data_IF_141388984028
#
_entry.id   IF_141388984028
#
_cell.length_a   1.000
_cell.length_b   1.000
_cell.length_c   1.000
_cell.angle_alpha   90.00
_cell.angle_beta   90.00
_cell.angle_gamma   90.00
#
_symmetry.space_group_name_H-M   'P 1'
#
loop_
_entity.id
_entity.type
_entity.pdbx_description
1 polymer ?
#
# COMPACT_ATOMS: atom_id res chain seq x y z
N UNK A 1 -12.28 -9.06 7.86
CA UNK A 1 -11.23 -7.96 7.24
C UNK A 1 -10.00 -8.28 7.72
N UNK A 2 -8.45 -8.10 7.06
CA UNK A 2 -7.14 -8.37 7.45
C UNK A 2 -6.79 -7.55 7.99
N UNK A 3 -5.78 -7.61 8.80
CA UNK A 3 -4.65 -6.38 9.47
C UNK A 3 -4.17 -5.70 8.49
N UNK A 4 -4.04 -6.00 7.66
CA UNK A 4 -3.64 -5.22 6.81
C UNK A 4 -4.79 -4.08 5.85
N UNK A 5 -5.69 -4.39 5.72
CA UNK A 5 -6.98 -3.66 5.02
C UNK A 5 -7.35 -2.96 6.40
N UNK A 6 -7.45 -3.57 7.48
CA UNK A 6 -7.97 -2.20 8.73
C UNK A 6 -6.42 -1.42 9.07
N UNK A 7 -5.26 -1.62 8.59
CA UNK A 7 -4.40 -0.71 8.58
C UNK A 7 -4.66 0.51 7.72
N UNK A 8 -4.73 0.11 6.23
CA UNK A 8 -4.39 0.85 5.13
C UNK A 8 -5.93 1.63 5.50
N UNK A 9 -7.40 1.31 5.52
CA UNK A 9 -8.49 1.88 6.24
C UNK A 9 -8.07 3.14 7.11
N UNK A 10 -7.52 2.85 8.18
CA UNK A 10 -7.11 4.20 9.01
C UNK A 10 -6.06 4.89 8.41
N UNK A 11 -5.68 4.30 7.41
CA UNK A 11 -4.39 5.87 6.83
C UNK A 11 -5.52 6.31 6.10
N UNK A 12 -6.58 6.08 4.94
CA UNK A 12 -7.26 6.10 4.48
C UNK A 12 -8.69 7.57 5.32
N UNK A 13 -8.94 6.52 6.45
CA UNK A 13 -9.76 7.70 7.41
C UNK A 13 -9.46 8.65 7.97
N UNK A 14 -8.08 8.80 7.48
CA UNK A 14 -7.41 9.85 8.64
C UNK A 14 -8.06 10.57 9.99
N UNK A 15 -7.82 9.72 10.74
CA UNK A 15 -9.11 10.32 12.05
C UNK A 15 -9.07 11.24 12.46
N UNK A 16 -9.73 12.45 12.63
CA UNK A 16 -9.44 13.87 12.76
C UNK A 16 -8.55 14.28 14.06
N UNK A 17 -8.06 15.05 14.04
CA UNK A 17 -7.01 15.15 15.43
C UNK A 17 -8.49 15.73 16.82
N UNK A 18 -8.56 14.52 17.64
CA UNK A 18 -9.38 15.50 19.22
C UNK A 18 -9.33 16.69 19.48
N UNK A 19 -9.93 17.70 19.03
CA UNK A 19 -10.06 19.18 19.57
C UNK A 19 -10.71 19.28 21.21
N UNK A 20 -9.95 19.20 22.15
CA UNK A 20 -10.43 19.50 23.15
C UNK A 20 -9.13 19.70 24.50
N UNK A 21 -9.40 20.96 25.32
CA UNK A 21 -8.77 20.34 26.77
C UNK A 21 -9.10 19.02 27.53
N UNK A 22 -7.35 18.18 27.56
CA UNK A 22 -7.38 16.80 27.96
C UNK A 22 -7.54 15.52 26.52
N UNK A 23 -7.59 15.91 25.65
CA UNK A 23 -8.01 14.84 24.77
C UNK A 23 -6.58 14.22 24.70
N UNK A 24 -6.19 12.88 24.65
CA UNK A 24 -5.27 12.31 24.65
C UNK A 24 -4.67 12.11 23.17
N UNK A 25 -3.70 12.86 22.85
CA UNK A 25 -3.12 12.72 21.10
C UNK A 25 -2.88 10.70 21.27
N UNK A 26 -3.70 10.67 19.88
CA UNK A 26 -3.84 8.88 19.80
C UNK A 26 -2.59 9.79 18.45
N UNK A 27 -1.60 8.36 18.92
CA UNK A 27 -0.24 8.16 18.01
C UNK A 27 -0.80 8.80 16.43
N UNK A 28 0.02 10.14 16.07
CA UNK A 28 -0.14 10.28 14.45
C UNK A 28 -0.15 8.94 13.50
N UNK A 29 -1.21 8.82 12.76
CA UNK A 29 -1.36 7.72 11.89
C UNK A 29 -0.42 8.43 11.00
N UNK A 30 0.64 6.84 9.98
CA UNK A 30 1.31 7.85 9.04
C UNK A 30 0.73 8.44 7.75
N UNK A 31 1.66 8.67 6.93
CA UNK A 31 0.87 9.34 5.27
C UNK A 31 0.46 8.08 4.42
N UNK A 32 1.37 7.19 4.81
CA UNK A 32 1.38 6.33 3.40
C UNK A 32 2.14 4.77 4.47
N UNK A 33 1.56 3.93 4.06
CA UNK A 33 2.11 2.57 4.88
C UNK A 33 3.35 2.10 4.08
N UNK A 34 4.48 1.43 5.03
CA UNK A 34 5.53 1.07 4.98
C UNK A 34 5.07 -0.22 4.48
N UNK A 35 5.96 -1.25 3.49
CA UNK A 35 6.04 -2.60 3.11
C UNK A 35 6.73 -2.80 3.01
N UNK A 36 7.76 -4.44 3.36
CA UNK A 36 8.87 -4.54 3.14
C UNK A 36 9.04 -6.28 2.28
N UNK A 37 9.14 -6.04 0.75
CA UNK A 37 9.24 -7.51 0.43
C UNK A 37 10.20 -7.85 1.08
N UNK A 38 10.21 -9.41 0.84
CA UNK A 38 11.54 -10.63 1.38
C UNK A 38 11.49 -11.72 0.76
N UNK A 39 12.67 -11.76 -0.54
CA UNK A 39 12.57 -12.89 -1.02
C UNK A 39 13.69 -14.20 -0.04
N UNK A 40 14.32 -13.72 0.50
CA UNK A 40 15.36 -14.38 1.57
C UNK A 40 15.12 -14.53 3.29
N UNK A 41 14.18 -14.57 4.19
CA UNK A 41 13.97 -14.14 5.16
C UNK A 41 14.70 -15.26 6.56
N UNK A 42 15.20 -14.30 7.07
CA UNK A 42 16.49 -14.58 8.08
C UNK A 42 15.05 -14.31 9.87
N UNK A 43 15.44 -15.17 10.57
CA UNK A 43 14.66 -14.38 12.19
C UNK A 43 15.20 -12.96 12.60
N UNK A 44 16.63 -12.55 12.34
CA UNK A 44 17.31 -11.81 12.57
C UNK A 44 17.04 -10.33 11.51
N UNK A 45 16.70 -10.70 9.99
CA UNK A 45 15.99 -9.67 9.12
C UNK A 45 15.04 -9.31 9.58
N UNK A 46 13.50 -10.42 9.52
CA UNK A 46 12.41 -10.54 10.08
C UNK A 46 12.47 -9.63 11.30
N UNK A 47 12.99 -9.86 12.44
CA UNK A 47 13.31 -8.98 13.90
C UNK A 47 13.32 -7.25 13.55
N UNK A 48 14.20 -7.29 12.19
CA UNK A 48 14.90 -5.83 12.17
C UNK A 48 13.53 -5.40 11.51
N UNK A 49 12.98 -5.94 10.54
CA UNK A 49 12.08 -5.02 10.02
C UNK A 49 10.75 -5.17 10.48
N UNK A 50 10.45 -5.65 10.92
CA UNK A 50 8.88 -5.56 11.95
C UNK A 50 9.08 -4.44 13.22
N UNK A 51 10.21 -3.97 13.13
CA UNK A 51 9.99 -2.91 13.83
C UNK A 51 10.47 -1.62 13.08
N UNK A 52 10.42 -1.37 12.20
CA UNK A 52 10.74 -0.59 10.98
C UNK A 52 9.88 -0.14 9.98
N UNK A 53 8.59 -1.52 9.80
CA UNK A 53 7.46 -1.34 8.32
C UNK A 53 6.51 -1.58 9.45
N UNK A 54 5.32 -1.61 9.00
CA UNK A 54 4.06 -1.68 8.88
C UNK A 54 3.54 -3.38 8.70
N UNK A 55 4.41 -3.38 7.55
CA UNK A 55 4.03 -5.27 7.16
C UNK A 55 4.97 -5.73 6.23
N UNK A 56 5.14 -7.14 6.08
CA UNK A 56 5.87 -7.76 5.35
C UNK A 56 5.41 -8.46 4.11
N UNK A 57 5.85 -8.79 3.05
CA UNK A 57 5.28 -9.29 1.68
C UNK A 57 6.73 -10.42 1.53
N UNK A 58 6.04 -11.63 1.89
CA UNK A 58 7.26 -12.47 1.21
C UNK A 58 7.02 -12.62 -0.23
N UNK A 59 8.35 -12.95 -0.60
CA UNK A 59 7.90 -13.22 -2.30
C UNK A 59 7.29 -14.73 -2.25
N UNK A 60 7.50 -15.89 -1.57
CA UNK A 60 6.83 -17.08 -1.28
C UNK A 60 6.75 -17.89 -0.04
N UNK A 61 5.89 -18.60 -0.12
CA UNK A 61 5.25 -19.20 1.45
C UNK A 61 7.12 -19.24 2.31
N UNK A 62 6.80 -18.35 3.24
CA UNK A 62 7.95 -18.72 4.48
C UNK A 62 7.57 -19.78 5.09
N UNK A 63 8.92 -20.58 5.76
CA UNK A 63 9.17 -21.65 7.06
C UNK A 63 7.90 -20.86 7.78
N UNK A 64 7.48 -21.67 8.49
CA UNK A 64 6.42 -21.34 9.73
C UNK A 64 6.99 -21.30 11.01
N UNK A 65 8.27 -22.05 11.28
CA UNK A 65 9.35 -21.26 12.31
C UNK A 65 9.89 -20.15 11.89
N UNK A 66 9.80 -19.26 10.69
CA UNK A 66 10.16 -18.08 10.87
C UNK A 66 9.09 -17.17 11.19
N UNK A 67 7.42 -16.89 10.55
CA UNK A 67 6.71 -16.18 10.62
C UNK A 67 5.68 -16.37 12.78
N UNK A 68 6.07 -17.87 12.88
CA UNK A 68 5.15 -17.52 14.29
C UNK A 68 5.39 -16.52 14.72
N UNK A 69 6.96 -15.76 15.15
CA UNK A 69 6.96 -14.70 16.29
C UNK A 69 6.76 -13.59 15.24
N UNK A 70 6.56 -13.39 14.18
CA UNK A 70 6.42 -11.67 13.52
C UNK A 70 4.92 -10.71 14.48
N UNK A 71 5.30 -10.38 14.89
CA UNK A 71 3.90 -9.16 15.21
C UNK A 71 3.06 -8.95 14.61
N UNK A 72 3.83 -8.05 13.62
CA UNK A 72 2.87 -7.16 12.56
C UNK A 72 2.19 -8.16 11.24
N UNK A 73 1.16 -8.04 10.69
CA UNK A 73 0.60 -8.82 9.57
C UNK A 73 1.99 -9.00 8.30
N UNK A 74 1.26 -9.84 7.94
CA UNK A 74 2.28 -10.53 6.54
C UNK A 74 1.77 -10.99 5.19
N UNK A 75 1.87 -10.75 4.19
CA UNK A 75 1.02 -11.19 3.11
C UNK A 75 2.05 -12.37 2.30
N UNK A 76 1.69 -13.20 1.67
CA UNK A 76 3.13 -13.87 0.74
C UNK A 76 2.33 -13.80 -0.87
N UNK A 77 3.19 -13.60 -1.64
CA UNK A 77 3.36 -13.36 -3.07
C UNK A 77 2.81 -15.03 -3.63
N UNK A 78 2.69 -14.97 -5.20
CA UNK A 78 2.56 -16.24 -5.84
C UNK A 78 1.97 -17.81 -5.68
N UNK A 79 0.60 -17.11 -4.91
CA UNK A 79 -0.45 -17.98 -4.42
C UNK A 79 -1.33 -17.99 -5.59
N UNK A 80 -1.41 -19.53 -5.88
CA UNK A 80 -2.15 -19.54 -7.14
C UNK A 80 -3.52 -20.64 -6.73
N UNK A 81 -3.64 -21.37 -5.70
CA UNK A 81 -4.79 -22.47 -5.20
C UNK A 81 -5.27 -22.40 -3.89
N UNK A 82 -6.29 -22.67 -3.85
CA UNK A 82 -7.58 -22.67 -2.58
C UNK A 82 -6.43 -23.45 -1.61
N UNK A 83 -5.62 -24.76 -1.98
CA UNK A 83 -4.67 -25.30 -0.63
C UNK A 83 -3.75 -24.82 -0.63
N UNK A 84 -3.03 -23.77 -1.27
CA UNK A 84 -1.68 -23.01 -1.25
C UNK A 84 -2.39 -21.74 -0.10
N UNK A 85 -3.46 -21.12 -0.13
CA UNK A 85 -4.24 -20.39 0.54
C UNK A 85 -4.40 -20.37 1.67
N UNK A 86 -5.02 -21.48 1.73
CA UNK A 86 -5.70 -22.35 3.42
C UNK A 86 -4.42 -22.74 3.89
N UNK A 87 -3.32 -23.32 3.21
CA UNK A 87 -1.95 -23.49 4.48
C UNK A 87 -0.96 -22.51 5.05
N UNK A 88 -1.68 -21.10 3.71
CA UNK A 88 -0.55 -19.98 4.65
C UNK A 88 -1.79 -19.36 5.46
N UNK A 89 -3.13 -19.56 5.86
CA UNK A 89 -4.45 -18.84 6.68
C UNK A 89 -3.69 -19.62 8.03
N UNK A 90 -3.39 -20.83 8.07
CA UNK A 90 -3.10 -21.62 8.87
C UNK A 90 -1.76 -21.36 9.83
N UNK A 91 -1.09 -20.70 9.07
CA UNK A 91 0.33 -20.45 9.69
C UNK A 91 0.45 -18.98 10.09
N UNK A 92 -1.08 -17.87 9.91
CA UNK A 92 -1.50 -16.85 10.19
C UNK A 92 -0.99 -15.77 9.38
N UNK A 93 -1.48 -16.22 7.75
CA UNK A 93 -1.12 -15.13 6.07
C UNK A 93 -1.93 -14.34 6.78
N UNK A 94 -2.20 -12.90 6.85
CA UNK A 94 -2.79 -11.78 6.52
C UNK A 94 -3.66 -11.49 5.18
N UNK A 95 -2.64 -11.86 4.15
CA UNK A 95 -3.16 -11.24 2.79
C UNK A 95 -2.46 -12.24 1.59
N UNK A 96 -2.98 -12.33 0.65
CA UNK A 96 -2.41 -12.50 -0.69
C UNK A 96 -1.96 -11.85 -1.38
N UNK A 97 -0.34 -11.80 -2.13
CA UNK A 97 -0.57 -11.34 -3.53
C UNK A 97 -0.68 -12.26 -4.63
N UNK A 98 -1.73 -12.26 -5.85
CA UNK A 98 -1.83 -13.01 -6.78
C UNK A 98 -1.42 -11.64 -8.10
N UNK A 99 -1.43 -12.68 -9.33
CA UNK A 99 -2.05 -11.84 -10.48
C UNK A 99 -3.38 -12.90 -11.02
N UNK A 100 -3.20 -12.16 -12.32
CA UNK A 100 -4.76 -12.41 -13.07
C UNK A 100 -4.46 -14.41 -13.88
N UNK A 101 -3.48 -14.62 -13.47
CA UNK A 101 -3.53 -15.97 -13.57
C UNK A 101 -3.93 -17.42 -12.33
N UNK A 102 -4.18 -16.89 -11.12
CA UNK A 102 -4.72 -16.95 -9.83
C UNK A 102 -6.05 -17.69 -9.95
N UNK A 103 -6.16 -18.89 -9.46
CA UNK A 103 -7.28 -19.35 -9.00
C UNK A 103 -8.90 -18.75 -8.64
N UNK A 104 -9.65 -18.70 -9.36
CA UNK A 104 -10.64 -17.89 -8.41
C UNK A 104 -11.35 -18.47 -7.57
N UNK A 105 -11.19 -19.65 -6.92
CA UNK A 105 -11.13 -20.17 -6.01
C UNK A 105 -10.06 -19.94 -4.73
N UNK A 106 -9.11 -19.66 -5.24
CA UNK A 106 -7.68 -18.99 -4.43
C UNK A 106 -7.99 -17.44 -3.84
N UNK A 107 -9.14 -16.81 -4.97
CA UNK A 107 -9.67 -15.50 -4.17
C UNK A 107 -10.87 -14.85 -3.61
N UNK A 108 -12.03 -16.48 -3.67
CA UNK A 108 -13.07 -16.58 -2.82
C UNK A 108 -12.88 -16.54 -1.87
N UNK A 109 -11.73 -16.69 -0.82
CA UNK A 109 -11.23 -16.73 0.32
C UNK A 109 -11.41 -15.51 1.48
N UNK A 110 -13.10 -15.52 2.18
CA UNK A 110 -13.26 -14.72 3.40
C UNK A 110 -12.44 -14.18 4.25
N UNK A 111 -11.54 -14.70 4.02
CA UNK A 111 -11.05 -15.00 5.97
C UNK A 111 -9.16 -14.52 5.15
N UNK A 112 -9.27 -14.05 4.15
CA UNK A 112 -8.16 -13.43 3.74
C UNK A 112 -8.03 -11.98 2.49
N UNK A 113 -7.53 -10.53 2.77
CA UNK A 113 -7.53 -9.89 1.65
C UNK A 113 -6.72 -10.79 0.32
N UNK A 114 -7.25 -10.06 -0.39
CA UNK A 114 -6.08 -10.29 -1.71
C UNK A 114 -6.02 -9.06 -2.65
N UNK A 115 -4.38 -8.98 -2.63
CA UNK A 115 -4.11 -7.51 -3.48
C UNK A 115 -3.75 -8.26 -5.14
N UNK A 116 -3.94 -7.74 -5.67
CA UNK A 116 -3.77 -7.95 -7.35
C UNK A 116 -2.54 -7.37 -7.60
N UNK A 117 -1.79 -7.94 -8.46
CA UNK A 117 -0.40 -7.33 -9.38
C UNK A 117 -1.20 -6.74 -10.43
N UNK A 118 -0.81 -5.41 -11.10
CA UNK A 118 -1.43 -4.56 -12.15
C UNK A 118 -0.38 -4.64 -12.60
N UNK A 119 -0.28 -4.06 -14.12
CA UNK A 119 0.78 -3.53 -14.87
C UNK A 119 0.15 -1.73 -15.21
N UNK A 120 1.50 -1.31 -14.80
CA UNK A 120 1.45 0.19 -15.00
C UNK A 120 0.88 1.09 -16.46
N UNK A 121 1.16 -0.15 -17.23
CA UNK A 121 0.50 0.07 -18.38
C UNK A 121 -0.61 0.08 -19.01
N UNK A 122 -1.51 -0.72 -17.82
CA UNK A 122 -3.01 -1.13 -18.14
C UNK A 122 -3.40 0.07 -18.59
N UNK A 123 -4.91 -0.08 -19.61
CA UNK A 123 -5.60 0.72 -20.23
C UNK A 123 -7.08 0.86 -19.42
N UNK A 124 -7.82 1.92 -19.72
CA UNK A 124 -9.21 2.52 -18.66
C UNK A 124 -10.37 1.55 -18.91
N UNK A 125 -10.22 0.64 -20.06
CA UNK A 125 -11.51 -0.68 -19.92
C UNK A 125 -10.73 -1.84 -19.30
N UNK A 126 -9.31 -1.96 -19.42
CA UNK A 126 -8.89 -3.18 -18.40
C UNK A 126 -9.10 -2.78 -17.10
N UNK A 127 -8.64 -1.49 -16.54
CA UNK A 127 -8.69 -1.12 -15.26
C UNK A 127 -10.41 -1.45 -14.88
N UNK A 128 -11.50 -0.96 -15.38
CA UNK A 128 -12.69 -1.14 -15.10
C UNK A 128 -13.04 -2.27 -14.88
N UNK A 129 -12.43 -3.79 -15.49
CA UNK A 129 -12.61 -4.63 -15.60
C UNK A 129 -12.10 -5.40 -14.61
N UNK A 130 -10.85 -5.16 -13.96
CA UNK A 130 -10.25 -5.10 -13.04
C UNK A 130 -11.04 -4.75 -11.88
N UNK A 131 -11.55 -3.39 -11.54
CA UNK A 131 -12.71 -3.77 -10.89
C UNK A 131 -13.83 -4.09 -10.24
N UNK A 132 -13.81 -4.53 -11.18
CA UNK A 132 -15.35 -5.67 -10.67
C UNK A 132 -15.25 -7.28 -9.77
N UNK A 133 -13.29 -7.64 -10.07
CA UNK A 133 -12.84 -8.75 -9.20
C UNK A 133 -13.13 -8.23 -8.26
N UNK A 134 -13.12 -9.36 -7.22
CA UNK A 134 -13.46 -9.32 -5.80
C UNK A 134 -11.51 -9.61 -5.10
N UNK A 135 -10.86 -8.49 -4.76
CA UNK A 135 -9.76 -8.02 -4.42
C UNK A 135 -9.58 -7.27 -3.91
N UNK A 136 -9.55 -6.96 -2.46
CA UNK A 136 -9.22 -5.80 -1.87
C UNK A 136 -8.37 -4.23 -2.19
N UNK A 137 -7.48 -4.67 -3.18
CA UNK A 137 -6.39 -3.85 -3.37
C UNK A 137 -5.81 -4.67 -4.56
N UNK A 138 -4.53 -3.42 -4.82
CA UNK A 138 -3.46 -3.53 -6.10
C UNK A 138 -2.32 -3.29 -5.94
N UNK A 139 -1.63 -3.89 -6.18
CA UNK A 139 0.15 -3.70 -6.30
C UNK A 139 0.61 -3.17 -7.71
N UNK A 140 1.01 -2.01 -7.64
CA UNK A 140 1.76 -1.47 -8.57
C UNK A 140 2.94 -1.36 -8.58
N UNK A 141 3.56 -2.13 -9.50
CA UNK A 141 4.77 -2.47 -9.87
C UNK A 141 5.40 -1.66 -11.01
N UNK A 142 6.12 -0.70 -10.92
CA UNK A 142 6.88 0.43 -12.21
C UNK A 142 8.13 -0.75 -12.80
N UNK A 143 8.63 -0.84 -13.62
CA UNK A 143 9.62 -1.59 -14.25
C UNK A 143 10.49 -1.18 -13.76
N UNK A 144 10.79 0.42 -13.74
CA UNK A 144 11.52 1.16 -13.06
C UNK A 144 11.26 2.58 -12.42
N UNK A 145 11.41 2.66 -11.35
CA UNK A 145 10.92 4.12 -10.57
C UNK A 145 12.20 4.57 -10.04
N UNK A 146 12.98 4.89 -10.48
CA UNK A 146 14.34 5.33 -10.32
C UNK A 146 14.00 7.19 -9.76
N UNK A 147 13.14 7.51 -10.66
CA UNK A 147 12.62 8.87 -10.14
C UNK A 147 11.20 9.44 -10.23
N UNK A 148 10.77 10.10 -9.30
CA UNK A 148 9.21 10.11 -9.48
C UNK A 148 8.99 11.73 -10.81
N UNK A 149 9.10 11.50 -11.70
CA UNK A 149 8.58 12.39 -12.71
C UNK A 149 7.12 12.50 -13.09
N UNK A 150 6.73 13.17 -13.21
CA UNK A 150 4.99 13.56 -13.75
C UNK A 150 4.29 13.04 -14.61
N UNK A 151 5.48 12.07 -15.53
CA UNK A 151 4.99 11.08 -16.31
C UNK A 151 4.35 9.53 -15.58
N UNK A 152 5.53 9.71 -14.60
CA UNK A 152 5.24 8.39 -13.85
C UNK A 152 3.96 8.83 -12.85
N UNK A 153 3.93 9.93 -12.50
CA UNK A 153 3.08 9.96 -11.77
C UNK A 153 1.70 10.12 -11.87
N UNK A 154 1.35 10.41 -13.39
CA UNK A 154 0.56 10.36 -13.83
C UNK A 154 -0.52 9.04 -14.33
N UNK A 155 0.62 8.33 -14.84
CA UNK A 155 0.95 6.71 -14.81
C UNK A 155 0.04 5.91 -13.31
N UNK A 156 0.81 6.15 -12.93
CA UNK A 156 0.30 5.67 -11.27
C UNK A 156 -1.05 6.45 -10.82
N UNK A 157 -1.08 7.28 -11.43
CA UNK A 157 -2.50 7.95 -10.95
C UNK A 157 -3.68 7.40 -12.41
N UNK A 158 -3.41 7.13 -12.92
CA UNK A 158 -4.19 6.88 -13.91
C UNK A 158 -5.29 5.18 -13.37
N UNK A 159 -4.31 4.54 -12.58
CA UNK A 159 -4.44 3.31 -11.78
C UNK A 159 -5.56 3.53 -10.78
N UNK A 160 -4.57 4.64 -9.60
CA UNK A 160 -5.15 5.08 -8.24
C UNK A 160 -6.77 5.19 -8.42
N UNK A 161 -6.93 6.04 -9.82
CA UNK A 161 -7.93 7.30 -9.62
C UNK A 161 -9.25 6.33 -10.63
N UNK A 162 -8.55 5.30 -10.89
CA UNK A 162 -9.68 4.40 -11.64
C UNK A 162 -10.49 3.25 -10.63
N UNK A 163 -9.85 3.32 -9.16
CA UNK A 163 -10.48 2.74 -8.51
C UNK A 163 -10.69 3.01 -7.10
N UNK A 164 -11.89 2.56 -5.85
CA UNK A 164 -11.82 2.37 -4.71
C UNK A 164 -11.00 1.60 -3.84
N UNK A 165 -10.36 0.47 -4.63
CA UNK A 165 -9.72 -0.33 -4.03
C UNK A 165 -8.19 0.05 -3.74
N UNK A 166 -7.87 -0.53 -2.51
CA UNK A 166 -6.15 0.21 -1.77
C UNK A 166 -5.47 -0.07 -2.83
N UNK A 167 -4.56 1.19 -3.04
CA UNK A 167 -3.44 1.13 -4.14
C UNK A 167 -1.47 1.19 -3.33
N UNK A 168 -1.13 0.11 -3.49
CA UNK A 168 0.29 -0.08 -3.11
C UNK A 168 0.92 -0.10 -4.13
N UNK A 169 2.07 0.65 -3.87
CA UNK A 169 3.36 0.89 -5.11
C UNK A 169 4.86 0.24 -4.45
N UNK A 170 5.13 -0.33 -5.37
CA UNK A 170 6.84 -0.32 -5.56
C UNK A 170 7.85 0.15 -5.77
N UNK A 171 8.60 0.36 -4.70
CA UNK A 171 9.62 1.84 -4.97
C UNK A 171 11.03 0.96 -4.86
N UNK A 172 11.62 1.28 -5.73
CA UNK A 172 13.17 0.69 -6.17
C UNK A 172 13.86 2.02 -5.12
N UNK A 173 14.22 3.08 -4.73
CA UNK A 173 14.38 4.12 -4.19
C UNK A 173 13.62 4.83 -3.34
N UNK A 174 14.28 5.17 -2.18
CA UNK A 174 13.89 6.37 -1.41
C UNK A 174 13.15 8.00 -1.69
N UNK A 175 11.82 7.66 -1.90
CA UNK A 175 11.55 9.21 -2.23
C UNK A 175 11.71 10.21 -1.47
N UNK A 176 11.72 11.68 -1.83
CA UNK A 176 11.70 13.06 -0.76
C UNK A 176 10.57 13.07 -0.75
N UNK A 177 10.39 14.14 0.32
CA UNK A 177 9.18 14.42 0.88
C UNK A 177 8.35 15.03 0.18
N UNK A 178 8.27 15.50 -0.63
CA UNK A 178 7.36 16.00 -1.78
C UNK A 178 7.18 15.19 -2.87
N UNK A 179 7.53 14.43 -2.67
CA UNK A 179 7.66 13.03 -3.74
C UNK A 179 6.40 12.33 -2.93
N UNK A 180 6.49 11.85 -2.14
CA UNK A 180 5.86 11.13 -1.27
C UNK A 180 4.24 11.93 -0.87
N UNK A 181 4.56 13.13 -0.63
CA UNK A 181 3.48 14.32 -0.62
C UNK A 181 2.34 13.74 -2.20
N UNK A 182 3.29 13.79 -3.13
CA UNK A 182 2.54 13.50 -4.75
C UNK A 182 2.13 12.41 -4.84
N UNK A 183 2.69 11.49 -3.97
CA UNK A 183 2.47 10.15 -4.27
C UNK A 183 0.83 9.73 -3.76
N UNK A 184 0.95 10.36 -2.50
CA UNK A 184 -0.35 9.93 -1.25
C UNK A 184 -1.52 11.25 -1.86
N UNK A 185 -1.15 11.99 -2.76
CA UNK A 185 -2.37 13.10 -3.23
C UNK A 185 -2.63 12.24 -4.60
N UNK A 186 -2.40 11.43 -5.26
CA UNK A 186 -2.34 10.38 -6.60
C UNK A 186 -3.47 9.38 -5.96
N UNK A 187 -3.45 9.34 -4.45
CA UNK A 187 -4.08 8.46 -4.23
C UNK A 187 -3.49 6.53 -3.57
N UNK A 188 -2.10 6.76 -4.04
CA UNK A 188 -0.91 5.46 -3.43
C UNK A 188 -1.46 5.54 -1.61
N UNK A 189 -1.46 4.55 -1.07
CA UNK A 189 -1.61 4.25 0.24
C UNK A 189 -0.69 3.61 0.96
N UNK A 190 0.54 2.67 -0.04
CA UNK A 190 1.58 1.94 0.73
C UNK A 190 2.37 2.34 -0.20
N UNK A 191 4.09 2.24 0.56
CA UNK A 191 5.16 1.87 -0.40
C UNK A 191 5.59 0.62 0.10
N UNK A 192 5.81 -0.55 -1.15
CA UNK A 192 6.41 -1.73 -0.87
C UNK A 192 7.91 -1.65 -1.23
N UNK A 193 8.86 -1.40 -0.54
CA UNK A 193 10.43 -1.70 -0.45
C UNK A 193 11.13 -3.04 -0.66
N UNK A 194 11.91 -2.95 -1.43
CA UNK A 194 12.77 -4.40 -1.22
C UNK A 194 13.88 -4.74 0.13
N UNK A 195 13.06 -5.20 1.02
CA UNK A 195 13.75 -5.37 1.86
C UNK A 195 15.05 -6.15 2.31
N UNK A 196 15.38 -6.98 0.97
CA UNK A 196 16.79 -7.65 1.20
C UNK A 196 17.80 -7.10 0.65
N UNK A 197 17.43 -5.34 0.08
CA UNK A 197 18.52 -4.76 -0.92
C UNK A 197 19.09 -3.53 0.31
N UNK A 198 17.44 -2.68 0.52
CA UNK A 198 17.55 -1.44 1.69
C UNK A 198 18.45 -1.25 2.83
N UNK A 199 19.52 -0.66 3.29
CA UNK A 199 19.80 -0.11 4.25
C UNK A 199 18.96 -0.24 5.58
N UNK A 200 18.98 -0.36 6.70
CA UNK A 200 18.15 -0.60 7.81
C UNK A 200 18.01 0.69 8.33
N UNK A 201 18.92 1.67 8.36
CA UNK A 201 18.60 2.92 8.07
C UNK A 201 17.93 3.91 7.10
N UNK A 202 18.07 3.34 6.28
CA UNK A 202 17.29 3.91 5.16
C UNK A 202 16.13 3.67 5.07
N UNK A 203 15.49 2.37 5.90
CA UNK A 203 14.27 1.98 6.30
C UNK A 203 13.49 2.98 7.17
N UNK A 204 14.30 2.65 8.47
CA UNK A 204 13.90 3.82 9.66
C UNK A 204 13.31 5.46 9.12
N UNK A 205 14.99 5.90 8.14
CA UNK A 205 15.07 7.04 8.02
C UNK A 205 13.26 7.66 6.96
N UNK A 206 13.07 6.41 6.19
CA UNK A 206 11.60 6.43 5.26
C UNK A 206 10.41 6.40 6.00
N UNK A 207 10.57 5.20 7.20
CA UNK A 207 9.47 5.58 7.88
C UNK A 207 9.37 6.60 8.52
N UNK A 208 10.22 7.43 9.15
CA UNK A 208 10.48 8.32 9.94
C UNK A 208 9.62 9.51 8.89
N UNK A 209 9.78 9.93 7.90
CA UNK A 209 9.34 10.29 6.76
C UNK A 209 8.00 10.23 6.70
N UNK A 210 7.54 9.11 6.31
CA UNK A 210 5.72 8.80 6.22
C UNK A 210 5.19 9.46 7.14
N UNK A 211 6.03 8.92 8.80
CA UNK A 211 4.76 9.51 10.10
C UNK A 211 5.14 11.14 10.17
N UNK A 212 6.31 11.90 9.45
CA UNK A 212 6.09 13.20 9.62
C UNK A 212 5.36 13.45 8.10
N UNK A 213 4.74 13.28 7.56
CA UNK A 213 3.86 13.99 6.80
C UNK A 213 2.98 14.99 7.22
N UNK A 214 2.75 16.29 6.46
CA UNK A 214 1.76 16.51 7.16
C UNK A 214 0.06 15.86 6.82
N UNK A 215 -1.04 16.31 7.44
CA UNK A 215 -1.83 15.96 7.58
C UNK A 215 -2.39 16.18 5.90
N UNK A 216 -3.46 15.12 5.61
CA UNK A 216 -4.02 15.58 4.17
C UNK A 216 -4.44 16.52 3.98
N UNK A 217 -5.01 17.50 4.73
CA UNK A 217 -5.75 18.54 4.91
C UNK A 217 -5.12 19.77 4.97
N UNK A 218 -3.69 19.95 5.10
CA UNK A 218 -2.80 20.65 6.06
C UNK A 218 -3.07 22.34 4.76
N UNK A 219 -3.72 21.96 3.46
CA UNK A 219 -3.60 23.12 2.30
C UNK A 219 -4.48 22.96 1.49
N UNK A 220 -5.58 22.38 1.68
CA UNK A 220 -6.95 22.69 0.54
C UNK A 220 -6.94 24.55 0.90
N UNK A 221 -5.96 24.93 -0.03
CA UNK A 221 -6.32 26.81 -0.52
C UNK A 221 -7.63 26.49 -1.24
N UNK A 222 -8.76 26.77 -0.70
CA UNK A 222 -9.68 27.02 -1.71
C UNK A 222 -9.35 28.00 -3.04
N UNK A 223 -9.35 27.22 -4.30
CA UNK A 223 -8.99 27.97 -5.37
C UNK A 223 -10.14 28.55 -5.50
N UNK A 224 -10.12 30.10 -5.53
CA UNK A 224 -11.27 30.97 -5.98
C UNK A 224 -11.79 30.69 -6.93
N UNK A 225 -12.61 29.99 -7.49
CA UNK A 225 -13.91 29.06 -8.05
C UNK A 225 -13.87 30.68 -9.30
N UNK A 226 -13.15 30.56 -10.65
CA UNK A 226 -12.83 31.45 -11.71
C UNK A 226 -14.48 30.95 -12.15
N UNK A 227 -15.53 32.29 -12.05
CA UNK A 227 -16.53 32.46 -12.71
C UNK A 227 -16.42 31.69 -13.55
N UNK A 228 -17.09 30.62 -15.03
CA UNK A 228 -16.81 30.39 -15.97
C UNK A 228 -17.09 32.01 -16.43
N UNK A 229 -16.97 31.89 -17.67
CA UNK A 229 -17.15 33.19 -18.55
C UNK A 229 -18.41 33.36 -19.15
N UNK A 230 -19.05 32.11 -19.15
CA UNK A 230 -20.66 32.02 -19.39
C UNK A 230 -21.89 32.36 -18.79
N UNK A 231 -21.32 33.48 -17.83
CA UNK A 231 -21.94 34.21 -17.09
C UNK A 231 -21.71 35.76 -17.48
N UNK A 232 -22.40 36.12 -18.57
CA UNK A 232 -22.52 37.29 -19.07
C UNK A 232 -23.94 37.36 -19.72
N UNK A 233 -25.14 37.69 -19.05
CA UNK A 233 -25.80 38.50 -19.12
C UNK A 233 -26.63 38.42 -20.57
N UNK A 234 -27.67 37.63 -20.38
CA UNK A 234 -29.47 38.18 -20.98
C UNK A 234 -29.82 39.37 -20.04
#
# INVERSE_FOLDING_TARGET
MSKISDFLEKIHSAAPTPLGFGADRSDKSPGLGLFASLNKPTKQKLSTLSNNVDAIIFSEKPDNNLVKDIAIPWMCSGTDSEDSVSSLVEIGCDSIHCDLSAAVSAIANDDISVFLSVPVESDWNQLMILNTLPVDGYIINPKDLSSISLKKLSEIGSITRSTDKYCLLSINQSPKASELEALRKVGVMGLIINGDEVSTPDIKKLKTNLTDMPNPNHKRKQRPQVKSVFEIEE
#
